data_IF_782557889336
#
_entry.id   IF_782557889336
#
_cell.length_a   1.000
_cell.length_b   1.000
_cell.length_c   1.000
_cell.angle_alpha   90.00
_cell.angle_beta   90.00
_cell.angle_gamma   90.00
#
_symmetry.space_group_name_H-M   'P 1'
#
loop_
_entity.id
_entity.type
_entity.pdbx_description
1 polymer ?
#
# COMPACT_ATOMS: atom_id res chain seq x y z
N UNK A 1 -11.75 11.11 6.63
CA UNK A 1 -12.55 9.70 6.58
C UNK A 1 -11.58 8.90 6.48
N UNK A 2 -11.52 7.78 7.05
CA UNK A 2 -10.54 6.70 7.32
C UNK A 2 -11.60 5.37 7.03
N UNK A 3 -10.29 4.33 6.29
CA UNK A 3 -10.60 2.85 5.74
C UNK A 3 -9.81 2.53 6.27
N UNK A 4 -9.86 1.23 6.98
CA UNK A 4 -8.29 0.01 7.28
C UNK A 4 -8.89 -1.39 6.73
N UNK A 5 -8.17 -1.62 5.50
CA UNK A 5 -8.27 -2.73 5.09
C UNK A 5 -6.52 -3.90 5.59
N UNK A 6 -6.73 -4.89 5.48
CA UNK A 6 -5.52 -5.73 5.93
C UNK A 6 -5.29 -6.87 4.90
N UNK A 7 -4.12 -7.34 4.38
CA UNK A 7 -3.41 -7.83 3.64
C UNK A 7 -2.17 -9.28 4.17
N UNK A 8 -1.99 -10.33 4.12
CA UNK A 8 -1.16 -11.02 4.05
C UNK A 8 -0.20 -10.99 3.08
N UNK A 9 1.10 -10.76 3.13
CA UNK A 9 2.03 -10.88 1.82
C UNK A 9 3.43 -11.23 2.56
N UNK A 10 4.07 -11.79 1.29
CA UNK A 10 5.38 -12.13 1.58
C UNK A 10 6.41 -11.43 0.43
N UNK A 11 7.58 -10.76 1.37
CA UNK A 11 8.51 -10.20 0.16
C UNK A 11 10.14 -10.47 1.18
N UNK A 12 10.81 -9.81 -0.04
CA UNK A 12 12.20 -9.97 0.64
C UNK A 12 12.72 -8.52 -0.35
N UNK A 13 13.81 -8.35 0.68
CA UNK A 13 14.34 -6.83 0.29
C UNK A 13 16.09 -7.42 -0.24
N UNK A 14 16.40 -6.66 -1.43
CA UNK A 14 17.24 -7.64 -1.68
C UNK A 14 17.50 -6.57 -3.18
N UNK A 15 18.70 -6.07 -3.54
CA UNK A 15 19.24 -5.60 -4.70
C UNK A 15 19.58 -6.40 -5.40
N UNK A 16 18.98 -6.87 -7.08
CA UNK A 16 19.31 -8.35 -7.60
C UNK A 16 20.94 -7.85 -8.37
N UNK A 17 21.50 -6.95 -7.99
CA UNK A 17 23.14 -6.33 -8.99
C UNK A 17 24.09 -6.23 -7.59
N UNK A 18 23.72 -6.91 -6.22
CA UNK A 18 24.44 -6.86 -5.31
C UNK A 18 24.46 -8.22 -5.52
N UNK A 19 26.26 -8.11 -4.25
CA UNK A 19 26.41 -9.65 -4.67
C UNK A 19 25.20 -10.06 -3.00
N UNK A 20 25.24 -12.02 -2.82
CA UNK A 20 24.24 -12.06 -1.93
C UNK A 20 25.17 -11.34 -0.30
N UNK A 21 26.38 -11.50 0.05
CA UNK A 21 26.81 -11.16 0.94
C UNK A 21 26.77 -9.30 1.72
N UNK A 22 26.41 -8.62 0.51
CA UNK A 22 26.48 -7.20 0.57
C UNK A 22 24.92 -6.95 0.73
N UNK A 23 24.04 -7.83 0.14
CA UNK A 23 22.40 -7.86 0.55
C UNK A 23 22.61 -8.16 1.76
N UNK A 24 22.92 -9.30 2.36
CA UNK A 24 22.57 -9.91 3.66
C UNK A 24 23.49 -8.41 5.08
N UNK A 25 24.59 -8.18 4.58
CA UNK A 25 25.39 -6.52 4.88
C UNK A 25 24.05 -5.61 5.34
N UNK A 26 23.13 -5.35 4.02
CA UNK A 26 22.51 -3.89 3.76
C UNK A 26 21.01 -4.31 4.92
N UNK A 27 20.58 -5.39 4.02
CA UNK A 27 19.06 -5.44 4.35
C UNK A 27 19.15 -6.51 5.88
N UNK A 28 20.16 -7.71 6.01
CA UNK A 28 20.00 -8.59 7.43
C UNK A 28 18.99 -9.78 6.74
N UNK A 29 18.77 -10.09 7.64
CA UNK A 29 17.45 -11.12 7.62
C UNK A 29 16.57 -10.81 6.52
N UNK A 30 15.81 -9.61 6.24
CA UNK A 30 14.98 -9.17 5.37
C UNK A 30 15.16 -9.68 3.56
N UNK A 31 17.11 -9.97 3.62
CA UNK A 31 17.40 -10.62 2.36
C UNK A 31 17.12 -12.14 2.29
N UNK A 32 16.79 -12.90 2.90
CA UNK A 32 16.91 -14.30 2.98
C UNK A 32 16.25 -14.64 1.60
N UNK A 33 16.88 -15.21 1.20
CA UNK A 33 16.41 -15.73 -0.63
C UNK A 33 15.15 -16.51 -0.13
N UNK A 34 14.45 -17.23 0.78
CA UNK A 34 13.58 -18.18 1.23
C UNK A 34 12.20 -16.86 1.07
N UNK A 35 12.33 -15.50 1.24
CA UNK A 35 11.46 -14.56 1.65
C UNK A 35 11.11 -14.54 3.19
N UNK A 36 10.32 -13.61 3.75
CA UNK A 36 9.11 -13.39 4.61
C UNK A 36 8.00 -12.79 4.43
N UNK A 37 7.29 -13.21 5.44
CA UNK A 37 5.61 -12.72 5.20
C UNK A 37 5.19 -11.77 6.72
N UNK A 38 4.31 -10.84 6.36
CA UNK A 38 3.79 -9.94 7.16
C UNK A 38 1.93 -10.06 6.89
N UNK A 39 1.66 -9.59 8.01
CA UNK A 39 -0.02 -9.34 8.05
C UNK A 39 -0.34 -7.58 7.74
N UNK A 40 0.08 -7.24 6.91
CA UNK A 40 -0.08 -5.83 6.71
C UNK A 40 -1.29 -5.28 6.93
N UNK A 41 -1.64 -3.93 7.57
CA UNK A 41 -2.33 -3.07 7.61
C UNK A 41 -2.35 -1.86 6.93
N UNK A 42 -3.92 -1.71 6.20
CA UNK A 42 -3.35 -0.58 5.17
C UNK A 42 -4.59 0.43 5.49
N UNK A 43 -4.35 1.86 6.08
CA UNK A 43 -4.90 2.96 6.54
C UNK A 43 -5.13 3.97 5.28
N UNK A 44 -6.20 4.14 4.51
CA UNK A 44 -6.75 4.78 3.72
C UNK A 44 -7.20 6.15 4.32
N UNK A 45 -6.95 7.24 4.21
CA UNK A 45 -7.53 8.74 4.38
C UNK A 45 -7.71 9.67 3.64
N UNK A 46 -8.97 10.34 3.87
CA UNK A 46 -9.53 10.84 2.41
C UNK A 46 -10.16 11.71 2.88
N UNK A 47 -10.06 13.06 2.78
CA UNK A 47 -10.30 14.36 2.71
C UNK A 47 -11.08 15.00 1.37
N UNK A 48 -12.53 15.77 2.21
CA UNK A 48 -13.31 16.39 1.26
C UNK A 48 -14.74 17.02 2.36
N UNK A 49 -14.84 17.71 1.27
CA UNK A 49 -16.74 18.07 1.59
C UNK A 49 -17.30 17.56 1.69
N UNK A 50 -18.25 17.71 3.49
CA UNK A 50 -19.99 16.71 3.65
C UNK A 50 -20.96 17.51 2.60
N UNK A 51 -21.24 15.97 1.90
CA UNK A 51 -22.26 16.35 1.04
C UNK A 51 -23.52 16.36 2.67
N UNK A 52 -24.20 17.66 1.90
CA UNK A 52 -25.67 17.81 2.67
C UNK A 52 -26.76 16.77 2.72
N UNK A 53 -26.63 16.43 1.80
CA UNK A 53 -27.88 15.51 1.50
C UNK A 53 -27.28 14.18 1.62
N UNK A 54 -26.44 13.68 1.83
CA UNK A 54 -25.71 12.40 2.72
C UNK A 54 -24.85 12.14 3.55
N UNK A 55 -24.83 13.45 3.99
CA UNK A 55 -24.03 13.70 5.53
C UNK A 55 -22.59 12.84 5.46
N UNK A 56 -21.93 12.50 4.09
CA UNK A 56 -20.89 12.18 4.14
C UNK A 56 -19.96 12.96 3.04
N UNK A 57 -19.08 12.59 3.46
CA UNK A 57 -17.74 13.07 2.57
C UNK A 57 -17.45 12.15 1.09
N UNK A 58 -17.56 10.69 1.42
CA UNK A 58 -17.65 9.84 0.23
C UNK A 58 -18.44 8.52 0.91
N UNK A 59 -18.92 7.54 0.11
CA UNK A 59 -19.54 6.54 0.60
C UNK A 59 -18.57 5.47 1.16
N UNK A 60 -18.30 4.88 2.56
CA UNK A 60 -17.42 3.70 2.81
C UNK A 60 -17.60 2.55 2.02
N UNK A 61 -18.89 2.48 1.93
CA UNK A 61 -18.59 0.79 0.84
C UNK A 61 -18.18 1.02 -0.37
N UNK A 62 -18.34 1.82 -0.48
CA UNK A 62 -17.42 2.58 -2.02
C UNK A 62 -16.12 2.52 -2.19
N UNK A 63 -15.72 3.21 -0.99
CA UNK A 63 -14.09 3.39 -0.69
C UNK A 63 -14.03 1.70 -0.05
N UNK A 64 -14.18 1.39 0.51
CA UNK A 64 -13.48 -0.21 0.73
C UNK A 64 -13.44 -1.12 -0.90
N UNK A 65 -14.33 -1.00 -1.14
CA UNK A 65 -14.48 -1.78 -2.48
C UNK A 65 -13.81 -1.24 -3.47
N UNK A 66 -13.33 -0.26 -3.58
CA UNK A 66 -12.41 0.29 -4.74
C UNK A 66 -11.36 -0.24 -3.59
N UNK A 67 -10.62 -0.11 -2.95
CA UNK A 67 -9.67 -0.33 -2.12
C UNK A 67 -9.20 -1.71 -2.06
N UNK A 68 -10.33 -2.50 -2.19
CA UNK A 68 -9.93 -4.28 -2.33
C UNK A 68 -9.84 -4.42 -3.35
N UNK A 69 -10.53 -4.09 -4.69
CA UNK A 69 -10.56 -4.26 -6.12
C UNK A 69 -9.18 -3.97 -6.47
N UNK A 70 -8.49 -2.83 -6.17
CA UNK A 70 -7.73 -2.19 -6.58
C UNK A 70 -6.15 -2.70 -6.04
N UNK A 71 -6.19 -2.81 -4.69
CA UNK A 71 -4.87 -3.08 -4.16
C UNK A 71 -4.69 -4.62 -3.54
N UNK A 72 -6.37 -5.05 -2.55
CA UNK A 72 -5.92 -5.93 -1.55
C UNK A 72 -5.88 -7.21 -2.49
N UNK A 73 -7.13 -7.31 -2.91
CA UNK A 73 -7.07 -8.52 -4.26
C UNK A 73 -5.95 -8.83 -5.01
N UNK A 74 -4.98 -7.71 -5.06
CA UNK A 74 -3.60 -8.12 -6.22
C UNK A 74 -2.92 -8.47 -5.39
N UNK A 75 -2.67 -8.32 -4.12
CA UNK A 75 -1.42 -8.00 -3.14
C UNK A 75 -2.09 -9.33 -1.86
N UNK A 76 -2.96 -9.50 -1.57
CA UNK A 76 -3.21 -10.32 -0.59
C UNK A 76 -2.91 -11.49 -0.95
N UNK A 77 -2.14 -12.88 -0.06
CA UNK A 77 -1.58 -14.20 -0.23
C UNK A 77 -0.35 -13.92 -1.54
N UNK A 78 0.09 -13.00 -1.63
CA UNK A 78 1.42 -13.10 -2.94
C UNK A 78 2.02 -12.52 -2.34
N UNK A 79 3.12 -12.98 -3.33
CA UNK A 79 4.63 -12.94 -3.11
C UNK A 79 5.16 -11.36 -3.43
N UNK A 80 5.32 -10.11 -2.88
CA UNK A 80 5.32 -9.11 -3.45
C UNK A 80 6.23 -8.87 -4.65
N UNK A 81 7.51 -9.51 -4.63
CA UNK A 81 8.72 -9.61 -5.50
C UNK A 81 8.54 -10.08 -6.92
N UNK A 82 7.17 -11.02 -6.50
CA UNK A 82 7.21 -12.12 -7.93
C UNK A 82 6.02 -11.81 -8.43
N UNK A 83 4.96 -12.06 -7.72
CA UNK A 83 3.39 -11.62 -8.19
C UNK A 83 2.34 -10.52 -8.29
N UNK A 84 3.26 -9.54 -8.12
CA UNK A 84 2.18 -8.37 -8.40
C UNK A 84 3.14 -7.25 -9.06
N UNK A 85 2.13 -7.20 -10.62
CA UNK A 85 2.54 -6.52 -11.65
C UNK A 85 2.86 -4.68 -11.43
N UNK A 86 2.60 -4.30 -10.83
CA UNK A 86 2.96 -2.67 -10.17
C UNK A 86 4.09 -2.22 -9.33
N UNK A 87 4.75 -3.57 -8.77
CA UNK A 87 5.96 -4.01 -8.23
C UNK A 87 6.72 -4.64 -8.81
N UNK A 88 6.94 -5.09 -10.12
CA UNK A 88 7.75 -5.48 -10.89
C UNK A 88 9.33 -4.59 -11.24
N UNK A 89 10.03 -5.14 -10.80
CA UNK A 89 11.31 -4.46 -11.03
C UNK A 89 11.96 -3.71 -9.96
N UNK A 90 10.92 -3.43 -8.79
CA UNK A 90 10.94 -2.75 -7.70
C UNK A 90 11.91 -3.74 -6.50
N UNK A 91 12.29 -2.77 -5.36
CA UNK A 91 12.10 -3.49 -3.91
C UNK A 91 11.13 -2.98 -3.11
N UNK A 92 10.60 -4.05 -2.75
CA UNK A 92 9.35 -3.95 -1.93
C UNK A 92 9.44 -3.64 -0.88
N UNK A 93 10.06 -2.95 -0.20
CA UNK A 93 9.95 -2.17 0.79
C UNK A 93 8.73 -1.38 1.18
N UNK A 94 8.72 -1.12 2.10
CA UNK A 94 6.80 -0.60 3.04
C UNK A 94 6.61 0.98 2.23
N UNK A 95 8.08 1.52 2.08
CA UNK A 95 8.28 2.81 1.36
C UNK A 95 7.65 2.95 -0.17
N UNK A 96 8.55 1.82 -0.44
CA UNK A 96 8.12 1.78 -2.56
C UNK A 96 7.05 1.32 -2.50
N UNK A 97 6.44 0.00 -1.72
CA UNK A 97 4.87 -0.38 -1.73
C UNK A 97 3.85 0.47 -1.50
N UNK A 98 4.27 1.56 -0.53
CA UNK A 98 2.98 2.72 -0.26
C UNK A 98 2.95 3.54 -1.41
N UNK A 99 3.97 4.12 -1.71
CA UNK A 99 4.11 5.23 -2.97
C UNK A 99 3.11 4.31 -4.16
N UNK A 100 3.29 2.99 -4.32
CA UNK A 100 2.72 2.51 -5.90
C UNK A 100 1.08 2.51 -5.24
N UNK A 101 0.81 2.33 -3.94
CA UNK A 101 -0.45 2.49 -3.63
C UNK A 101 -0.99 3.59 -3.94
N UNK A 102 -0.26 4.62 -3.41
CA UNK A 102 -1.23 6.07 -3.94
C UNK A 102 -1.46 6.40 -5.14
N UNK A 103 -0.41 6.08 -6.19
CA UNK A 103 -0.32 6.64 -7.95
C UNK A 103 -1.46 5.23 -8.15
N UNK A 104 -1.84 4.47 -7.56
CA UNK A 104 -3.13 3.44 -7.83
C UNK A 104 -4.62 4.49 -7.11
N UNK A 105 -4.50 4.80 -6.00
CA UNK A 105 -5.82 4.82 -5.60
C UNK A 105 -5.94 6.58 -5.59
N UNK A 106 -4.68 7.37 -5.64
CA UNK A 106 -5.28 8.75 -5.65
C UNK A 106 -6.27 9.22 -7.20
N UNK A 107 -6.01 8.81 -7.82
CA UNK A 107 -6.77 9.32 -9.32
C UNK A 107 -8.04 8.81 -9.04
N UNK A 108 -8.22 7.37 -8.71
CA UNK A 108 -9.07 6.68 -8.68
C UNK A 108 -10.38 6.86 -7.36
N UNK A 109 -9.89 7.59 -6.47
CA UNK A 109 -10.42 8.16 -5.09
C UNK A 109 -11.14 9.48 -5.72
N UNK A 110 -10.36 10.46 -6.21
CA UNK A 110 -11.17 11.69 -6.74
C UNK A 110 -12.02 11.48 -8.16
N UNK A 111 -11.93 10.52 -9.00
CA UNK A 111 -13.05 10.03 -9.56
C UNK A 111 -14.19 9.62 -9.01
N UNK A 112 -13.82 8.33 -8.20
CA UNK A 112 -15.09 8.19 -7.25
C UNK A 112 -16.04 9.20 -6.65
N UNK A 113 -15.48 9.90 -6.15
CA UNK A 113 -15.86 11.40 -5.29
C UNK A 113 -16.61 12.31 -6.52
N UNK A 114 -16.51 12.27 -7.41
CA UNK A 114 -16.80 13.52 -8.46
C UNK A 114 -15.89 14.29 -8.19
N UNK A 115 -15.28 14.66 -7.86
CA UNK A 115 -14.03 15.49 -7.27
C UNK A 115 -14.10 16.03 -6.21
N UNK A 116 -14.91 15.77 -5.41
CA UNK A 116 -15.22 16.00 -3.94
C UNK A 116 -14.40 15.93 -2.76
N UNK A 117 -13.53 14.99 -3.08
CA UNK A 117 -12.59 14.32 -2.25
C UNK A 117 -10.84 13.90 -2.69
N UNK A 118 -10.37 13.86 -2.29
CA UNK A 118 -8.55 13.48 -2.30
C UNK A 118 -8.01 12.54 -0.95
N UNK A 119 -7.30 11.72 -1.86
CA UNK A 119 -6.66 10.68 -0.77
C UNK A 119 -5.77 11.76 0.16
N UNK A 120 -6.02 11.81 1.52
CA UNK A 120 -4.96 12.62 2.11
C UNK A 120 -4.01 12.07 2.66
N UNK A 121 -3.97 10.59 2.67
CA UNK A 121 -2.27 9.91 3.40
C UNK A 121 -2.86 8.62 3.16
N UNK A 122 -1.68 7.62 3.09
CA UNK A 122 -1.73 6.62 3.30
C UNK A 122 -0.67 6.17 4.36
N UNK A 123 -0.99 5.00 5.52
CA UNK A 123 -0.73 4.47 6.49
C UNK A 123 -0.31 3.07 6.54
N UNK A 124 0.67 2.61 6.34
CA UNK A 124 0.85 0.87 6.05
C UNK A 124 1.89 0.24 7.08
N UNK A 125 1.22 -0.82 8.00
CA UNK A 125 1.50 -0.91 9.14
C UNK A 125 2.46 -2.49 8.42
N UNK A 126 3.70 -2.96 8.60
CA UNK A 126 4.40 -4.37 7.92
C UNK A 126 4.18 -5.03 9.62
N UNK A 127 4.54 -4.35 10.20
CA UNK A 127 3.82 -4.90 11.85
C UNK A 127 3.32 -3.86 13.01
N UNK A 128 2.97 -4.46 14.48
CA UNK A 128 2.50 -3.40 14.67
C UNK A 128 3.35 -1.96 15.42
N UNK A 129 5.03 -2.29 15.30
CA UNK A 129 5.69 -1.52 15.70
C UNK A 129 6.13 -0.91 14.70
N UNK A 130 6.44 -1.17 13.35
CA UNK A 130 7.16 -0.49 12.06
C UNK A 130 5.81 -0.66 11.47
N UNK A 131 5.99 1.10 10.61
CA UNK A 131 4.83 1.55 9.33
C UNK A 131 5.62 2.78 8.98
N UNK A 132 4.84 3.18 8.20
CA UNK A 132 5.20 4.16 6.90
C UNK A 132 4.02 4.79 6.96
N UNK A 133 4.05 6.00 6.59
CA UNK A 133 3.11 6.90 6.15
C UNK A 133 3.74 8.04 4.81
N UNK A 134 2.32 7.91 4.24
CA UNK A 134 2.30 8.96 2.77
C UNK A 134 1.58 9.95 2.32
N UNK A 135 1.86 10.90 2.20
CA UNK A 135 1.27 11.67 1.82
C UNK A 135 1.33 12.72 0.22
N UNK A 136 1.88 11.97 -0.61
CA UNK A 136 1.71 12.26 -2.18
C UNK A 136 3.02 12.73 -2.48
N UNK A 137 3.84 13.46 -1.99
CA UNK A 137 5.11 13.55 -1.95
C UNK A 137 5.91 13.41 -2.29
N UNK A 138 6.89 13.61 -2.92
CA UNK A 138 8.17 12.71 -4.22
C UNK A 138 9.23 12.58 -3.27
#
# INVERSE_FOLDING_TARGET
>A
MCRKEYFCASHRLFNPAWSDEKNEEEFGICSNQYFHGHNFELIVKVKGKINPNTGCVLDLKKLGKLIRTEIIDKVDHKNLNIQVDFLKGKIPSCEIVIMEFWKILAPKILELSEKNAVLHSLTLFETEKNYVEYFGEE
#
